data_IF_381786603719
#
_entry.id   IF_381786603719
#
_cell.length_a   1.000
_cell.length_b   1.000
_cell.length_c   1.000
_cell.angle_alpha   90.00
_cell.angle_beta   90.00
_cell.angle_gamma   90.00
#
_symmetry.space_group_name_H-M   'P 1'
#
loop_
_entity.id
_entity.type
_entity.pdbx_description
1 polymer ?
#
# COMPACT_ATOMS: atom_id res chain seq x y z
N UNK A 1 -14.23 -9.45 -12.84
CA UNK A 1 -14.71 -9.53 -11.73
C UNK A 1 -13.72 -8.00 -10.57
N UNK A 2 -12.55 -8.24 -10.67
CA UNK A 2 -11.50 -7.33 -9.95
C UNK A 2 -11.63 -6.26 -10.35
N UNK A 3 -11.60 -5.78 -11.44
CA UNK A 3 -11.94 -4.44 -11.81
C UNK A 3 -13.38 -3.63 -12.07
N UNK A 4 -14.33 -4.68 -11.67
CA UNK A 4 -16.20 -4.41 -11.48
C UNK A 4 -15.80 -3.90 -10.05
N UNK A 5 -15.14 -4.41 -8.85
CA UNK A 5 -15.36 -4.74 -7.48
C UNK A 5 -14.43 -3.27 -7.88
N UNK A 6 -13.49 -2.64 -8.09
CA UNK A 6 -12.47 -1.56 -8.19
C UNK A 6 -13.78 -0.61 -7.93
N UNK A 7 -14.54 -0.53 -9.67
CA UNK A 7 -15.28 0.33 -10.01
C UNK A 7 -16.40 0.90 -9.09
N UNK A 8 -17.50 -0.13 -8.35
CA UNK A 8 -17.92 -0.85 -7.19
C UNK A 8 -17.12 0.21 -5.85
N UNK A 9 -16.24 -0.32 -5.25
CA UNK A 9 -15.43 0.23 -4.47
C UNK A 9 -15.99 2.01 -4.72
N UNK A 10 -15.34 2.57 -6.16
CA UNK A 10 -14.73 4.07 -6.24
C UNK A 10 -15.84 4.70 -6.16
N UNK A 11 -17.23 3.68 -6.48
CA UNK A 11 -18.52 4.38 -6.25
C UNK A 11 -19.47 4.51 -4.84
N UNK A 12 -19.19 3.24 -4.44
CA UNK A 12 -20.29 3.03 -3.01
C UNK A 12 -19.36 3.05 -1.76
N UNK A 13 -17.99 2.57 -2.11
CA UNK A 13 -17.05 2.36 -1.23
C UNK A 13 -17.19 0.81 -0.61
N UNK A 14 -18.02 0.54 0.92
CA UNK A 14 -17.92 -1.19 0.48
C UNK A 14 -19.00 -1.42 0.60
N UNK A 15 -20.12 -0.66 0.41
CA UNK A 15 -21.65 -0.92 0.69
C UNK A 15 -22.44 -1.77 -0.29
N UNK A 16 -21.24 -1.62 -1.50
CA UNK A 16 -22.13 -2.67 -2.53
C UNK A 16 -22.38 -4.28 -2.25
N UNK A 17 -23.17 -4.96 -2.66
CA UNK A 17 -23.68 -6.79 -2.45
C UNK A 17 -22.99 -7.20 -3.50
N UNK A 18 -22.72 -8.33 -3.04
CA UNK A 18 -22.48 -9.18 -4.08
C UNK A 18 -23.61 -9.60 -5.25
N UNK A 19 -24.62 -9.35 -5.45
CA UNK A 19 -25.19 -9.13 -6.47
C UNK A 19 -25.23 -8.22 -7.69
N UNK A 20 -24.96 -6.95 -6.91
CA UNK A 20 -24.75 -5.47 -7.54
C UNK A 20 -23.05 -5.78 -8.63
N UNK A 21 -22.22 -6.46 -7.34
CA UNK A 21 -21.08 -7.08 -8.20
C UNK A 21 -21.30 -8.13 -9.69
N UNK A 22 -21.68 -8.78 -9.36
CA UNK A 22 -22.31 -9.55 -9.86
C UNK A 22 -23.12 -9.28 -11.54
N UNK A 23 -23.73 -8.44 -11.20
CA UNK A 23 -24.44 -7.29 -12.18
C UNK A 23 -23.66 -6.37 -12.83
N UNK A 24 -22.81 -5.60 -12.15
CA UNK A 24 -21.71 -5.30 -13.01
C UNK A 24 -20.37 -5.68 -13.85
N UNK A 25 -20.54 -6.68 -12.91
CA UNK A 25 -19.29 -7.85 -13.82
C UNK A 25 -19.49 -8.47 -15.16
N UNK A 26 -21.02 -8.85 -15.39
CA UNK A 26 -21.83 -9.21 -16.22
C UNK A 26 -21.63 -11.04 -16.15
N UNK A 27 -21.57 -11.54 -14.49
CA UNK A 27 -21.60 -12.93 -14.16
C UNK A 27 -22.73 -12.99 -13.55
N UNK A 28 -23.09 -14.27 -13.50
CA UNK A 28 -23.89 -15.15 -12.71
C UNK A 28 -23.31 -15.25 -11.11
N UNK A 29 -24.39 -15.61 -9.94
CA UNK A 29 -24.26 -15.40 -8.92
C UNK A 29 -23.30 -16.50 -8.35
N UNK A 30 -23.61 -18.35 -8.97
CA UNK A 30 -23.00 -19.13 -9.54
C UNK A 30 -21.36 -19.31 -9.24
N UNK A 31 -21.40 -17.98 -10.82
CA UNK A 31 -19.85 -17.71 -10.57
C UNK A 31 -19.04 -16.86 -9.98
N UNK A 32 -19.54 -16.13 -9.25
CA UNK A 32 -18.87 -15.77 -7.82
C UNK A 32 -18.73 -16.59 -6.98
N UNK A 33 -19.53 -17.35 -6.47
CA UNK A 33 -18.92 -18.04 -5.23
C UNK A 33 -18.37 -19.09 -6.05
N UNK A 34 -17.73 -20.03 -6.84
CA UNK A 34 -17.04 -20.82 -7.38
C UNK A 34 -15.84 -19.79 -7.19
N UNK A 35 -15.56 -19.00 -7.51
CA UNK A 35 -13.92 -18.25 -7.20
C UNK A 35 -13.52 -17.85 -5.78
N UNK A 36 -15.29 -17.21 -5.20
CA UNK A 36 -14.57 -16.83 -3.66
C UNK A 36 -16.01 -16.89 -3.07
N UNK A 37 -15.41 -17.41 -2.18
CA UNK A 37 -16.59 -18.07 -0.76
C UNK A 37 -17.28 -16.65 -0.51
N UNK A 38 -16.30 -15.59 -0.05
CA UNK A 38 -17.12 -14.33 0.23
C UNK A 38 -16.85 -13.61 -0.56
N UNK A 39 -17.78 -11.91 0.35
CA UNK A 39 -17.06 -10.85 -0.34
C UNK A 39 -15.91 -10.43 0.30
N UNK A 40 -15.71 -10.64 1.33
CA UNK A 40 -14.21 -10.48 2.13
C UNK A 40 -13.10 -11.20 1.22
N UNK A 41 -13.21 -12.62 0.83
CA UNK A 41 -12.47 -12.87 -0.23
C UNK A 41 -12.11 -12.15 -1.16
N UNK A 42 -13.03 -11.72 -1.88
CA UNK A 42 -13.18 -11.57 -2.94
C UNK A 42 -12.36 -9.85 -2.63
N UNK A 43 -12.49 -9.35 -1.70
CA UNK A 43 -11.96 -7.72 -1.00
C UNK A 43 -10.43 -7.83 -0.74
N UNK A 44 -10.08 -9.17 -0.40
CA UNK A 44 -8.60 -9.78 -0.23
C UNK A 44 -7.67 -9.86 -1.24
N UNK A 45 -8.15 -10.66 -2.65
CA UNK A 45 -7.91 -10.47 -3.87
C UNK A 45 -7.98 -9.02 -4.25
N UNK A 46 -8.75 -7.93 -4.04
CA UNK A 46 -8.76 -6.43 -4.89
C UNK A 46 -7.59 -5.85 -4.17
N UNK A 47 -7.25 -5.72 -2.67
CA UNK A 47 -6.00 -5.57 -1.78
C UNK A 47 -5.10 -6.13 -2.55
N UNK A 48 -4.81 -7.17 -3.01
CA UNK A 48 -3.51 -8.21 -3.54
C UNK A 48 -3.16 -7.61 -5.07
N UNK A 49 -4.05 -7.28 -5.58
CA UNK A 49 -4.07 -6.93 -7.13
C UNK A 49 -3.35 -6.08 -7.36
N UNK A 50 -4.57 -4.90 -6.32
CA UNK A 50 -4.08 -3.38 -6.24
C UNK A 50 -2.48 -3.41 -5.20
N UNK A 51 -2.09 -3.82 -4.57
CA UNK A 51 -0.75 -3.77 -4.26
C UNK A 51 -0.08 -3.89 -5.32
N UNK A 52 -0.33 -5.49 -6.36
CA UNK A 52 1.45 -5.60 -6.84
C UNK A 52 1.01 -4.54 -8.16
N UNK A 53 -0.32 -4.00 -8.40
CA UNK A 53 -0.05 -2.92 -9.46
C UNK A 53 0.54 -2.06 -8.88
N UNK A 54 0.18 -1.53 -7.67
CA UNK A 54 1.32 -0.35 -7.06
C UNK A 54 3.08 -0.47 -7.44
N UNK A 55 3.17 -1.59 -6.59
CA UNK A 55 4.52 -2.10 -6.38
C UNK A 55 4.55 -1.78 -8.19
N UNK A 56 4.41 -2.69 -9.16
CA UNK A 56 4.60 -2.67 -10.56
C UNK A 56 5.48 -0.75 -10.79
N UNK A 57 3.88 -0.58 -10.73
CA UNK A 57 3.89 0.92 -11.49
C UNK A 57 5.26 2.30 -10.59
N UNK A 58 5.63 1.54 -9.07
CA UNK A 58 6.46 2.31 -8.46
C UNK A 58 7.81 1.27 -9.16
N UNK A 59 8.39 0.66 -9.35
CA UNK A 59 9.31 -0.29 -9.93
C UNK A 59 10.06 0.49 -11.31
N UNK A 60 8.80 0.39 -11.92
CA UNK A 60 8.97 1.31 -13.40
C UNK A 60 9.13 2.86 -13.23
N UNK A 61 8.32 3.43 -12.43
CA UNK A 61 9.09 5.08 -11.97
C UNK A 61 10.20 5.46 -11.39
N UNK A 62 10.79 4.27 -10.78
CA UNK A 62 11.79 4.45 -10.09
C UNK A 62 12.95 3.75 -10.50
N UNK A 63 12.88 3.16 -11.84
CA UNK A 63 13.69 2.88 -12.74
C UNK A 63 14.82 3.92 -13.52
N UNK A 64 14.67 5.43 -13.09
CA UNK A 64 15.68 6.07 -13.96
C UNK A 64 16.55 6.69 -11.88
N UNK A 65 16.13 6.33 -10.97
CA UNK A 65 16.95 6.58 -10.18
C UNK A 65 17.86 6.18 -9.37
N UNK A 66 18.78 7.23 -9.21
CA UNK A 66 20.36 6.74 -9.20
C UNK A 66 20.92 5.61 -8.48
N UNK A 67 19.97 5.43 -7.34
CA UNK A 67 20.97 4.19 -6.39
C UNK A 67 19.50 3.82 -5.39
N UNK A 68 19.94 2.93 -4.64
CA UNK A 68 18.87 2.05 -4.06
C UNK A 68 18.54 3.34 -2.88
N UNK A 69 19.01 4.18 -2.17
CA UNK A 69 18.31 4.80 -1.64
C UNK A 69 17.36 5.55 -2.05
N UNK A 70 17.51 6.24 -2.65
CA UNK A 70 16.59 7.33 -3.83
C UNK A 70 15.39 6.84 -4.49
N UNK A 71 15.47 5.10 -4.70
CA UNK A 71 14.26 3.67 -4.79
C UNK A 71 13.74 3.71 -3.63
N UNK A 72 14.01 3.30 -2.34
CA UNK A 72 14.02 3.22 -1.17
C UNK A 72 13.12 4.58 -0.96
N UNK A 73 13.40 5.64 -0.74
CA UNK A 73 12.94 7.04 -0.76
C UNK A 73 11.48 7.04 -1.14
N UNK A 74 11.74 6.54 -2.51
CA UNK A 74 10.45 7.04 -3.66
C UNK A 74 9.10 5.91 -3.43
N UNK A 75 9.51 4.51 -2.97
CA UNK A 75 8.87 3.72 -3.04
C UNK A 75 7.95 4.21 -1.35
N UNK A 76 8.80 4.73 -0.22
CA UNK A 76 8.40 4.99 1.22
C UNK A 76 7.04 5.91 1.31
N UNK A 77 7.64 7.31 0.44
CA UNK A 77 7.01 8.22 -0.01
C UNK A 77 6.19 7.81 -0.66
N UNK A 78 6.11 7.39 -1.92
CA UNK A 78 4.63 6.70 -2.28
C UNK A 78 3.87 6.18 -1.84
N UNK A 79 3.62 5.96 -1.23
CA UNK A 79 2.74 5.37 -0.38
C UNK A 79 1.38 6.26 0.22
N UNK A 80 2.38 7.71 0.33
CA UNK A 80 1.16 8.99 0.61
C UNK A 80 0.70 9.54 -0.37
N UNK A 81 1.25 9.03 -1.75
CA UNK A 81 0.94 10.22 -3.11
C UNK A 81 -0.83 10.17 -2.96
N UNK A 82 -1.96 9.36 -2.88
CA UNK A 82 -3.24 8.87 -3.11
C UNK A 82 -3.72 9.96 -2.00
N UNK A 83 -3.03 10.59 -1.05
CA UNK A 83 -3.83 11.54 0.13
C UNK A 83 -3.39 13.06 -0.68
N UNK A 84 -3.09 12.96 -1.42
CA UNK A 84 -2.56 14.38 -2.56
C UNK A 84 -3.40 14.55 -3.17
N UNK A 85 -4.46 13.80 -3.93
CA UNK A 85 -5.35 13.68 -5.03
C UNK A 85 -6.64 14.64 -4.21
N UNK A 86 -7.84 14.44 -5.43
CA UNK A 86 -9.02 15.16 -5.13
C UNK A 86 -9.73 14.54 -3.99
N UNK A 87 -11.11 14.62 -3.96
CA UNK A 87 -11.75 14.28 -2.60
C UNK A 87 -12.37 12.80 -2.91
N UNK A 88 -12.24 12.37 -3.44
CA UNK A 88 -12.45 10.99 -4.64
C UNK A 88 -11.33 9.97 -4.31
N UNK A 89 -10.11 10.14 -4.46
CA UNK A 89 -8.86 9.74 -3.81
C UNK A 89 -8.35 9.38 -1.89
N UNK A 90 -9.14 10.35 -1.67
CA UNK A 90 -9.27 10.54 -0.09
C UNK A 90 -10.29 9.52 0.23
N UNK A 91 -11.55 9.55 -0.71
CA UNK A 91 -12.45 8.16 0.01
C UNK A 91 -11.97 6.88 -0.31
N UNK A 92 -11.33 6.95 -1.46
CA UNK A 92 -10.60 5.39 -1.84
C UNK A 92 -9.53 5.14 -0.38
N UNK A 93 -8.54 5.49 -0.44
CA UNK A 93 -7.83 5.79 1.11
C UNK A 93 -8.75 5.57 2.45
N UNK A 94 -9.61 6.33 2.57
CA UNK A 94 -10.52 5.90 3.90
C UNK A 94 -11.24 4.23 3.62
N UNK A 95 -11.52 4.22 2.36
CA UNK A 95 -12.30 2.74 2.09
C UNK A 95 -11.17 1.36 2.24
N UNK A 96 -10.28 1.78 1.85
CA UNK A 96 -8.76 1.04 2.00
C UNK A 96 -8.52 0.62 3.52
N UNK A 97 -8.33 1.80 4.00
CA UNK A 97 -8.38 1.34 5.68
C UNK A 97 -8.99 0.63 6.63
N UNK A 98 -10.44 1.43 6.44
CA UNK A 98 -11.83 0.74 7.08
C UNK A 98 -12.01 -0.97 6.75
N UNK A 99 -12.13 -0.91 5.29
CA UNK A 99 -11.46 -2.31 4.85
C UNK A 99 -10.57 -3.31 5.44
N UNK A 100 -9.21 -2.76 5.49
CA UNK A 100 -8.24 -3.92 6.34
C UNK A 100 -8.31 -4.18 7.34
N UNK A 101 -9.02 -3.15 8.29
CA UNK A 101 -8.83 -3.04 9.32
C UNK A 101 -10.70 -3.85 9.87
N UNK A 102 -11.20 -4.33 9.17
CA UNK A 102 -12.72 -5.66 9.41
C UNK A 102 -11.49 -6.61 8.76
N UNK A 103 -10.95 -7.12 7.66
CA UNK A 103 -10.03 -7.81 6.92
C UNK A 103 -9.16 -8.70 8.45
N UNK A 104 -8.35 -7.66 8.92
CA UNK A 104 -7.11 -8.10 9.60
C UNK A 104 -8.34 -9.17 10.94
N UNK A 105 -9.31 -8.72 11.40
CA UNK A 105 -9.92 -9.39 12.10
C UNK A 105 -9.95 -11.11 12.09
N UNK A 106 -10.20 -11.25 10.64
CA UNK A 106 -10.84 -12.60 10.64
C UNK A 106 -9.64 -13.29 9.31
N UNK A 107 -8.71 -12.41 8.86
CA UNK A 107 -8.12 -12.87 7.75
C UNK A 107 -6.37 -12.61 7.55
N UNK A 108 -6.14 -12.21 9.08
CA UNK A 108 -4.86 -11.43 8.99
C UNK A 108 -3.85 -12.05 8.06
N UNK A 109 -3.89 -13.40 7.90
CA UNK A 109 -2.81 -14.34 7.18
C UNK A 109 -2.69 -14.08 5.83
N UNK A 110 -3.96 -14.32 5.51
CA UNK A 110 -4.49 -13.70 4.05
C UNK A 110 -4.61 -12.68 3.47
N UNK A 111 -4.31 -11.77 4.44
CA UNK A 111 -3.87 -10.12 4.57
C UNK A 111 -2.16 -9.46 4.46
N UNK A 112 -1.92 -9.94 5.37
CA UNK A 112 -0.29 -10.45 5.45
C UNK A 112 0.33 -10.82 3.88
N UNK A 113 -0.39 -11.91 3.02
CA UNK A 113 0.04 -12.16 2.29
C UNK A 113 -0.27 -11.09 1.01
N UNK A 114 -1.54 -10.73 1.10
CA UNK A 114 -1.89 -9.97 0.36
C UNK A 114 -1.26 -8.34 -0.27
N UNK A 115 -0.22 -8.05 1.24
CA UNK A 115 0.74 -6.93 1.42
C UNK A 115 2.14 -7.35 1.50
N UNK A 116 2.40 -8.65 1.33
CA UNK A 116 3.80 -8.97 0.90
C UNK A 116 4.57 -8.37 0.07
N UNK A 117 4.52 -8.48 -1.20
CA UNK A 117 4.92 -7.75 -2.06
C UNK A 117 5.43 -6.07 -2.11
N UNK A 118 4.92 -5.44 -1.07
CA UNK A 118 5.37 -4.11 -0.77
C UNK A 118 6.34 -4.65 0.14
N UNK A 119 6.64 -5.06 1.02
CA UNK A 119 7.45 -5.48 2.02
C UNK A 119 8.90 -6.39 1.07
N UNK A 120 8.43 -7.06 0.12
CA UNK A 120 9.55 -7.45 -0.48
C UNK A 120 10.18 -6.86 -1.64
N UNK A 121 9.66 -5.43 -2.01
CA UNK A 121 10.25 -4.50 -2.40
C UNK A 121 11.15 -3.72 -1.60
N UNK A 122 10.39 -3.22 -0.58
CA UNK A 122 11.46 -2.57 0.71
C UNK A 122 12.59 -3.20 0.62
N UNK A 123 12.20 -5.04 1.15
CA UNK A 123 13.63 -5.07 1.06
C UNK A 123 14.93 -5.47 0.33
N UNK A 124 14.10 -5.70 -0.91
CA UNK A 124 15.18 -5.44 -1.79
C UNK A 124 16.00 -4.22 -2.01
N UNK A 125 15.34 -3.03 -1.86
CA UNK A 125 16.29 -1.79 -1.66
C UNK A 125 16.99 -2.05 -0.60
N UNK A 126 17.07 -2.31 0.62
CA UNK A 126 17.51 -2.21 1.70
C UNK A 126 18.34 -3.08 1.66
N UNK A 127 18.27 -3.95 1.33
CA UNK A 127 19.30 -5.43 0.78
C UNK A 127 20.76 -4.57 -0.20
N UNK A 128 20.17 -4.06 -1.34
CA UNK A 128 20.72 -3.44 -2.63
C UNK A 128 21.70 -1.89 -1.75
N UNK A 129 21.00 -0.93 -0.50
CA UNK A 129 21.88 -0.54 -0.57
C UNK A 129 22.56 -0.46 0.94
N UNK A 130 22.35 -1.67 1.04
CA UNK A 130 23.58 -2.75 2.53
C UNK A 130 24.55 -2.93 1.70
N UNK A 131 24.58 -3.22 0.99
CA UNK A 131 25.39 -4.23 -0.64
C UNK A 131 26.65 -2.58 -0.84
N UNK A 132 26.03 -1.57 -0.94
CA UNK A 132 26.60 -1.03 -1.36
C UNK A 132 27.47 0.18 -0.15
N UNK A 133 27.04 -0.63 0.83
CA UNK A 133 27.62 0.23 2.01
C UNK A 133 26.95 1.76 2.52
N UNK A 134 25.53 1.90 1.87
CA UNK A 134 24.79 3.42 2.09
C UNK A 134 24.23 3.20 3.47
N UNK A 135 23.82 1.84 3.78
CA UNK A 135 22.92 1.11 5.28
C UNK A 135 23.64 0.57 5.82
N UNK A 136 23.41 0.52 7.06
CA UNK A 136 23.98 -0.28 7.79
C UNK A 136 22.42 -0.94 9.35
N UNK A 137 21.55 -1.91 8.81
CA UNK A 137 20.26 -1.60 9.33
C UNK A 137 20.99 -2.33 10.70
N UNK A 138 19.68 -2.52 12.11
CA UNK A 138 20.33 -2.87 12.67
C UNK A 138 19.81 -4.92 12.88
N UNK A 139 18.29 -4.91 12.38
CA UNK A 139 17.98 -6.19 11.76
C UNK A 139 17.57 -5.89 10.14
N UNK A 140 18.48 -6.67 9.75
CA UNK A 140 18.23 -6.48 7.95
C UNK A 140 16.71 -7.20 7.97
N UNK A 141 16.57 -8.23 8.20
CA UNK A 141 15.08 -9.55 7.86
C UNK A 141 13.97 -9.02 8.50
N UNK A 142 14.04 -8.10 9.74
CA UNK A 142 12.71 -7.24 10.12
C UNK A 142 12.61 -5.46 9.88
N UNK A 143 13.62 -5.11 9.83
CA UNK A 143 13.45 -3.50 9.64
C UNK A 143 12.46 -3.39 8.01
N UNK A 144 12.92 -4.00 6.71
CA UNK A 144 11.93 -3.21 6.17
C UNK A 144 10.22 -3.67 6.21
N UNK A 145 10.37 -4.73 7.14
CA UNK A 145 8.77 -4.98 7.97
C UNK A 145 8.15 -4.02 8.50
N UNK A 146 9.31 -3.53 9.28
CA UNK A 146 8.61 -2.23 10.25
C UNK A 146 9.14 -0.97 9.59
N UNK A 147 9.62 -0.72 8.31
CA UNK A 147 9.34 0.14 7.76
C UNK A 147 7.42 0.04 6.77
N UNK A 148 7.74 -0.69 6.73
CA UNK A 148 6.38 -0.94 5.72
C UNK A 148 5.07 -0.47 6.80
N UNK A 149 5.01 -0.98 7.87
CA UNK A 149 4.39 -0.98 8.85
C UNK A 149 3.86 0.31 9.38
N UNK A 150 5.19 1.30 9.78
CA UNK A 150 5.14 2.59 9.92
C UNK A 150 4.78 3.59 8.42
N UNK A 151 5.09 3.44 7.53
CA UNK A 151 4.66 4.10 6.48
C UNK A 151 2.88 3.70 6.04
N UNK A 152 2.43 3.09 6.56
CA UNK A 152 1.06 2.48 6.45
C UNK A 152 0.24 2.80 7.93
N UNK A 153 1.09 2.69 8.77
CA UNK A 153 0.25 3.74 9.90
C UNK A 153 0.18 5.25 9.75
N UNK A 154 1.18 5.70 8.85
CA UNK A 154 1.36 7.22 8.53
C UNK A 154 -0.11 7.20 7.53
N UNK A 155 0.10 6.47 6.51
CA UNK A 155 -0.89 6.75 5.10
C UNK A 155 -2.07 6.53 6.07
N UNK A 156 -2.70 5.34 7.32
CA UNK A 156 -4.18 5.92 7.68
C UNK A 156 -4.36 6.45 8.83
N UNK A 157 -3.44 7.20 9.22
CA UNK A 157 -4.06 8.49 10.17
C UNK A 157 -4.28 9.44 8.82
N UNK A 158 -3.51 10.10 8.15
CA UNK A 158 -4.23 11.20 7.32
C UNK A 158 -5.24 10.30 5.70
N UNK A 159 -5.26 9.69 5.89
CA UNK A 159 -6.98 8.91 5.34
C UNK A 159 -7.74 9.89 5.86
N UNK A 160 -7.95 9.74 7.32
CA UNK A 160 -9.04 10.58 8.03
C UNK A 160 -8.74 11.64 8.39
N UNK A 161 -7.25 12.33 8.59
CA UNK A 161 -7.31 13.88 9.25
C UNK A 161 -7.41 14.89 8.15
N UNK A 162 -7.98 16.26 8.27
CA UNK A 162 -7.95 17.22 7.89
C UNK A 162 -6.02 17.28 7.81
N UNK A 163 -5.61 17.98 6.47
CA UNK A 163 -4.27 18.42 6.16
C UNK A 163 -4.14 19.75 5.32
N UNK A 164 -3.48 20.54 5.91
CA UNK A 164 -3.09 21.69 4.92
C UNK A 164 -2.54 21.38 3.08
N UNK A 165 -2.62 22.33 2.41
CA UNK A 165 -1.96 22.42 1.58
C UNK A 165 -0.33 22.36 2.06
N UNK A 166 0.18 21.16 1.47
CA UNK A 166 1.91 20.94 1.28
C UNK A 166 1.98 20.65 2.46
N UNK A 167 1.07 20.27 3.44
CA UNK A 167 1.90 19.30 4.92
C UNK A 167 2.11 17.87 4.87
N UNK A 168 1.48 17.33 3.05
CA UNK A 168 1.97 16.12 3.10
C UNK A 168 3.24 15.78 2.55
N UNK A 169 3.50 16.59 1.90
CA UNK A 169 5.37 16.42 1.57
C UNK A 169 6.28 16.93 2.65
N UNK A 170 6.13 17.53 3.69
CA UNK A 170 6.61 17.73 5.23
C UNK A 170 6.33 16.46 5.59
N UNK A 171 5.39 15.54 5.66
CA UNK A 171 5.31 14.40 6.27
C UNK A 171 6.04 13.31 5.61
N UNK A 172 6.09 13.54 4.50
CA UNK A 172 6.88 12.20 3.42
C UNK A 172 8.25 12.26 3.87
N UNK A 173 8.97 13.87 3.86
CA UNK A 173 10.12 14.31 3.83
C UNK A 173 10.86 13.61 5.62
N UNK A 174 9.57 13.96 6.78
CA UNK A 174 9.96 13.60 7.94
C UNK A 174 9.69 12.46 8.66
N UNK A 175 9.16 11.71 7.56
CA UNK A 175 8.91 10.03 7.72
C UNK A 175 10.21 9.34 7.08
N UNK A 176 10.95 9.83 5.35
CA UNK A 176 12.07 9.29 5.13
C UNK A 176 12.95 9.34 5.92
N UNK A 177 13.06 10.66 6.65
CA UNK A 177 14.30 10.43 7.51
C UNK A 177 14.34 9.85 8.81
N UNK A 178 12.70 9.30 9.52
CA UNK A 178 13.45 8.84 10.38
C UNK A 178 13.20 7.31 9.68
N UNK A 179 13.08 7.08 8.87
CA UNK A 179 13.32 5.83 8.24
C UNK A 179 14.81 5.43 8.06
N UNK A 180 15.36 6.26 7.03
CA UNK A 180 17.08 6.42 6.71
C UNK A 180 17.38 6.19 8.36
N UNK A 181 17.24 6.92 9.34
CA UNK A 181 17.99 6.46 10.33
C UNK A 181 17.90 5.61 11.36
N UNK A 182 16.70 5.06 11.07
CA UNK A 182 16.51 3.87 12.00
C UNK A 182 17.01 2.77 11.28
N UNK A 183 17.01 2.80 9.54
CA UNK A 183 18.57 1.84 8.86
C UNK A 183 19.42 1.98 8.82
N UNK A 184 20.07 3.04 9.92
CA UNK A 184 21.39 3.54 10.09
C UNK A 184 22.44 4.44 9.15
N UNK A 185 21.56 4.70 8.16
CA UNK A 185 21.81 5.43 7.03
C UNK A 185 22.23 7.34 7.86
N UNK A 186 22.53 8.14 6.89
CA UNK A 186 23.25 9.31 7.28
C UNK A 186 22.37 10.16 6.32
N UNK A 187 22.05 11.16 7.09
CA UNK A 187 21.47 12.49 5.95
C UNK A 187 22.49 13.54 5.62
N UNK A 188 23.81 13.13 5.71
CA UNK A 188 24.90 14.11 5.63
C UNK A 188 25.27 13.62 3.99
N UNK A 189 25.87 14.36 3.25
CA UNK A 189 26.81 13.61 1.70
C UNK A 189 27.74 13.40 2.21
#
# INVERSE_FOLDING_TARGET
MLAAAGRLIHSKGDEFTTQELCAEAGVALQTFYRYFASKDELLLAVIGDAMNDACEYWTESAAELPDALARLRYFITSTLARLDGDGRDAATARFIVSTRWRLHRNYAKELAEAEKPFVDLLRAEVNAAVDAGLLNPPDPEWDPWFIAELARSVFHYYAFAEHAEGELEVVKEKLWRFCLTALGGSLEP
#
